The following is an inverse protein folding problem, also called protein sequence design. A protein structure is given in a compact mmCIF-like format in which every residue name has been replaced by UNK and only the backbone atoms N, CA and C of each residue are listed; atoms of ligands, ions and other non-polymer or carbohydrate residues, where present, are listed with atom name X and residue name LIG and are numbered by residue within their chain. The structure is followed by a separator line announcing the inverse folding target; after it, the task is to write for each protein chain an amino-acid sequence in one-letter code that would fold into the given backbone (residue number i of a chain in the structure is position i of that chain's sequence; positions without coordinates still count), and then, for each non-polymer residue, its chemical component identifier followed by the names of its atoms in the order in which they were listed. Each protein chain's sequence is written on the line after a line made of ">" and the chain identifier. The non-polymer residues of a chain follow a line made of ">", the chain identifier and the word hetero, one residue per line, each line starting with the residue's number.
data_IF_170717420900
#
_entry.id   IF_170717420900
#
_cell.length_a   1.000
_cell.length_b   1.000
_cell.length_c   1.000
_cell.angle_alpha   90.00
_cell.angle_beta   90.00
_cell.angle_gamma   90.00
#
_symmetry.space_group_name_H-M   'P 1'
#
loop_
_entity.id
_entity.type
_entity.pdbx_description
1 polymer ?
#
# COMPACT_ATOMS: atom_id res chain seq x y z
N UNK A 1 -40.89 4.17 -11.52
CA UNK A 1 -40.55 5.93 -10.52
C UNK A 1 -39.20 5.96 -9.94
N UNK A 2 -38.34 5.19 -10.62
CA UNK A 2 -36.76 5.25 -10.49
C UNK A 2 -35.61 5.97 -11.38
N UNK A 3 -36.27 6.94 -12.12
CA UNK A 3 -36.00 7.12 -13.79
C UNK A 3 -35.86 8.75 -13.59
N UNK A 4 -36.55 9.54 -12.48
CA UNK A 4 -36.14 11.25 -12.33
C UNK A 4 -35.03 11.63 -11.14
N UNK A 5 -33.99 10.80 -11.38
CA UNK A 5 -32.98 11.33 -10.49
C UNK A 5 -32.60 12.57 -11.21
N UNK A 6 -33.24 13.62 -10.51
CA UNK A 6 -33.04 15.10 -11.11
C UNK A 6 -31.17 15.51 -11.93
N UNK A 7 -31.63 15.59 -12.84
CA UNK A 7 -30.26 15.82 -13.61
C UNK A 7 -29.46 16.91 -13.17
N UNK A 8 -29.83 17.78 -12.38
CA UNK A 8 -29.38 19.17 -11.36
C UNK A 8 -28.45 18.09 -10.53
N UNK A 9 -29.37 17.19 -9.83
CA UNK A 9 -28.47 16.12 -8.80
C UNK A 9 -27.41 15.78 -8.93
N UNK A 10 -27.42 15.30 -10.20
CA UNK A 10 -26.28 14.38 -10.89
C UNK A 10 -25.23 15.07 -11.49
N UNK A 11 -25.51 16.35 -11.99
CA UNK A 11 -24.46 17.08 -12.54
C UNK A 11 -24.21 18.21 -11.00
N UNK A 12 -24.57 18.13 -9.81
CA UNK A 12 -23.70 18.54 -8.46
C UNK A 12 -23.09 17.45 -7.78
N UNK A 13 -24.02 15.89 -8.05
CA UNK A 13 -22.53 15.16 -7.04
C UNK A 13 -21.51 15.14 -8.32
N UNK A 14 -21.81 15.00 -9.32
CA UNK A 14 -20.32 14.71 -10.41
C UNK A 14 -19.44 16.21 -10.45
N UNK A 15 -19.93 16.83 -9.93
CA UNK A 15 -18.73 18.53 -9.56
C UNK A 15 -18.10 17.90 -8.60
N UNK A 16 -18.69 17.50 -7.69
CA UNK A 16 -18.40 17.81 -5.94
C UNK A 16 -17.28 17.06 -6.06
N UNK A 17 -17.76 15.36 -6.63
CA UNK A 17 -17.00 14.18 -6.63
C UNK A 17 -15.73 14.77 -7.43
N UNK A 18 -15.51 15.43 -8.42
CA UNK A 18 -14.16 16.12 -9.28
C UNK A 18 -13.99 16.84 -8.79
N UNK A 19 -14.41 17.35 -7.78
CA UNK A 19 -13.77 18.51 -6.83
C UNK A 19 -12.68 17.72 -5.18
N UNK A 20 -13.56 16.84 -4.98
CA UNK A 20 -13.12 16.15 -3.97
C UNK A 20 -11.76 14.98 -4.59
N UNK A 21 -12.13 14.39 -5.23
CA UNK A 21 -10.85 13.44 -6.29
C UNK A 21 -9.65 13.69 -6.03
N UNK A 22 -8.75 14.92 -6.35
CA UNK A 22 -7.27 15.01 -6.25
C UNK A 22 -6.55 14.67 -4.81
N UNK A 23 -7.95 15.04 -3.22
CA UNK A 23 -7.38 15.14 -2.20
C UNK A 23 -6.90 13.27 -1.99
N UNK A 24 -7.86 12.45 -2.08
CA UNK A 24 -7.57 10.61 -1.68
C UNK A 24 -6.62 10.34 -2.98
N UNK A 25 -6.31 11.00 -3.95
CA UNK A 25 -5.57 10.75 -5.10
C UNK A 25 -3.96 10.88 -4.66
N UNK A 26 -3.47 12.52 -4.09
CA UNK A 26 -2.75 12.97 -3.51
C UNK A 26 -1.93 11.63 -2.44
N UNK A 27 -2.48 11.44 -1.36
CA UNK A 27 -2.44 10.84 -0.60
C UNK A 27 -1.83 9.22 -0.88
N UNK A 28 -2.97 8.99 -1.86
CA UNK A 28 -2.44 7.55 -2.18
C UNK A 28 -1.03 7.28 -3.21
N UNK A 29 -0.75 8.34 -3.76
CA UNK A 29 0.47 8.72 -4.54
C UNK A 29 1.44 9.19 -3.56
N UNK A 30 1.33 9.49 -2.48
CA UNK A 30 2.30 10.09 -1.78
C UNK A 30 2.80 8.64 -0.55
N UNK A 31 1.90 7.77 0.02
CA UNK A 31 1.85 6.79 0.13
C UNK A 31 2.48 4.98 -0.76
N UNK A 32 2.20 5.54 -2.09
CA UNK A 32 2.43 4.49 -2.80
C UNK A 32 3.86 4.74 -3.88
N UNK A 33 4.67 6.12 -3.52
CA UNK A 33 5.88 6.45 -4.02
C UNK A 33 6.41 6.20 -2.93
N UNK A 34 6.24 6.48 -1.84
CA UNK A 34 7.15 6.38 -0.22
C UNK A 34 7.58 7.87 0.22
N UNK A 35 6.66 8.94 -0.38
CA UNK A 35 7.47 10.33 -0.66
C UNK A 35 7.50 10.85 0.71
N UNK A 36 8.50 10.65 1.65
CA UNK A 36 9.14 11.27 2.80
C UNK A 36 8.59 13.03 2.72
N UNK A 37 8.20 13.01 3.78
CA UNK A 37 7.15 14.46 4.31
C UNK A 37 7.96 15.93 3.39
N UNK A 38 7.03 15.95 2.62
CA UNK A 38 7.74 17.35 1.83
C UNK A 38 6.51 17.94 1.82
N UNK A 39 6.89 19.53 2.21
CA UNK A 39 5.94 20.84 2.45
C UNK A 39 5.12 20.57 1.39
N UNK A 40 5.38 20.22 0.05
CA UNK A 40 4.93 20.57 -1.08
C UNK A 40 3.36 20.33 -1.23
N UNK A 41 3.15 19.00 -0.78
CA UNK A 41 1.99 17.71 -1.17
C UNK A 41 1.05 18.64 0.03
N UNK A 42 1.13 18.67 1.12
CA UNK A 42 0.71 19.58 2.13
C UNK A 42 -0.27 20.94 1.89
N UNK A 43 0.87 21.91 1.26
CA UNK A 43 0.90 22.96 0.40
C UNK A 43 -0.62 22.86 -0.60
N UNK A 44 -0.29 21.80 -1.40
CA UNK A 44 -1.84 21.43 -2.51
C UNK A 44 -2.55 20.80 -2.25
N UNK A 45 -2.68 19.97 -1.03
CA UNK A 45 -3.82 19.53 -0.11
C UNK A 45 -4.60 20.47 0.80
N UNK A 46 -4.05 21.74 1.31
CA UNK A 46 -4.59 22.37 2.06
C UNK A 46 -5.23 23.68 0.78
N UNK A 47 -4.71 23.97 -0.57
CA UNK A 47 -5.09 24.46 -1.41
C UNK A 47 -6.28 24.11 -2.09
N UNK A 48 -6.90 22.67 -1.99
CA UNK A 48 -7.66 22.04 -2.72
C UNK A 48 -8.62 21.69 -2.11
N UNK A 49 -8.69 21.75 -0.53
CA UNK A 49 -9.64 21.88 0.40
C UNK A 49 -9.93 23.69 0.23
N UNK A 50 -9.22 24.30 0.32
CA UNK A 50 -9.59 26.05 0.29
C UNK A 50 -9.93 26.07 -1.26
N UNK A 51 -10.41 25.59 -1.64
CA UNK A 51 -10.77 26.00 -3.63
C UNK A 51 -12.02 24.77 -3.39
N UNK A 52 -12.45 23.40 -2.67
CA UNK A 52 -13.59 23.24 -2.65
C UNK A 52 -14.57 24.03 -1.43
N UNK A 53 -14.05 24.65 -0.69
CA UNK A 53 -14.85 25.56 0.24
C UNK A 53 -15.18 26.77 -0.25
N UNK A 54 -14.52 27.64 -0.88
CA UNK A 54 -14.67 28.65 -1.82
C UNK A 54 -15.44 28.10 -2.61
N UNK A 55 -15.61 27.15 -3.34
CA UNK A 55 -16.99 27.07 -4.45
C UNK A 55 -17.82 26.79 -4.01
N UNK A 56 -18.24 26.09 -2.84
CA UNK A 56 -19.41 25.86 -2.37
C UNK A 56 -20.21 26.96 -1.92
N UNK A 57 -19.20 27.96 -0.98
CA UNK A 57 -19.70 29.27 -1.00
C UNK A 57 -20.16 29.96 -1.52
N UNK A 58 -19.34 30.31 -2.85
CA UNK A 58 -19.79 31.42 -3.90
C UNK A 58 -20.98 30.67 -4.84
N UNK A 59 -21.02 28.87 -4.69
CA UNK A 59 -22.24 28.44 -5.43
C UNK A 59 -23.53 28.92 -4.27
N UNK A 60 -23.72 28.97 -2.81
CA UNK A 60 -24.41 28.96 -2.39
C UNK A 60 -25.20 31.02 -2.07
N UNK A 61 -23.94 30.97 -2.47
CA UNK A 61 -24.29 33.00 -2.52
C UNK A 61 -25.04 33.50 -3.67
N UNK A 62 -24.82 32.17 -4.62
CA UNK A 62 -25.75 31.96 -5.71
C UNK A 62 -24.56 33.13 -6.97
N UNK A 63 -23.98 33.94 -6.25
CA UNK A 63 -22.55 34.50 -6.72
C UNK A 63 -21.69 33.82 -7.85
N UNK A 64 -21.67 32.51 -8.05
CA UNK A 64 -21.33 31.53 -9.06
C UNK A 64 -21.77 30.23 -9.15
N UNK A 65 -21.97 29.69 -10.40
CA UNK A 65 -22.60 28.20 -10.57
C UNK A 65 -21.01 27.81 -10.71
N UNK A 66 -21.18 26.35 -10.23
CA UNK A 66 -19.82 25.69 -10.14
C UNK A 66 -19.73 25.26 -11.51
N UNK A 67 -20.22 25.38 -12.24
CA UNK A 67 -19.19 25.00 -13.69
C UNK A 67 -19.04 26.30 -14.41
N UNK A 68 -19.20 27.14 -14.17
CA UNK A 68 -18.13 28.39 -14.50
C UNK A 68 -16.84 28.51 -13.36
N UNK A 69 -16.98 27.67 -12.05
CA UNK A 69 -15.53 27.51 -11.48
C UNK A 69 -15.06 26.45 -11.19
N UNK A 70 -15.48 25.45 -12.15
CA UNK A 70 -14.06 24.79 -12.47
C UNK A 70 -12.80 24.98 -12.78
N UNK A 71 -12.36 25.90 -13.80
CA UNK A 71 -11.00 26.24 -13.55
C UNK A 71 -10.25 25.75 -13.03
N UNK A 72 -10.60 26.60 -11.21
CA UNK A 72 -10.05 26.57 -10.45
C UNK A 72 -9.62 25.20 -10.15
N UNK A 73 -10.34 24.09 -9.85
CA UNK A 73 -10.32 22.64 -9.44
C UNK A 73 -9.33 22.16 -10.76
N UNK A 74 -9.33 22.43 -12.15
CA UNK A 74 -8.64 21.85 -13.33
C UNK A 74 -7.19 22.39 -12.83
N UNK A 75 -7.28 23.31 -12.54
CA UNK A 75 -5.60 24.33 -12.22
C UNK A 75 -5.29 23.65 -11.10
N UNK A 76 -5.65 22.92 -9.86
CA UNK A 76 -5.14 22.08 -8.82
C UNK A 76 -5.20 21.02 -9.51
N UNK A 77 -5.98 20.01 -10.30
CA UNK A 77 -5.56 18.59 -10.97
C UNK A 77 -4.51 18.69 -11.64
N UNK A 78 -3.84 20.05 -12.35
CA UNK A 78 -2.85 20.42 -12.97
C UNK A 78 -1.63 20.12 -11.84
N UNK A 79 -1.86 21.07 -10.87
CA UNK A 79 -0.89 21.09 -10.42
C UNK A 79 -0.47 19.42 -9.56
N UNK A 80 -1.35 18.97 -9.22
CA UNK A 80 -1.32 17.50 -8.61
C UNK A 80 -0.52 16.94 -9.76
N UNK A 81 -1.57 16.73 -10.96
CA UNK A 81 -0.14 16.04 -12.14
C UNK A 81 0.62 16.18 -12.22
N UNK A 82 1.30 17.81 -12.11
CA UNK A 82 2.93 18.50 -11.97
C UNK A 82 3.52 17.36 -10.59
N UNK A 83 3.36 17.72 -9.61
CA UNK A 83 4.18 17.32 -8.83
C UNK A 83 4.12 15.56 -8.99
N UNK A 84 3.38 14.91 -8.81
CA UNK A 84 3.37 13.67 -9.22
C UNK A 84 4.12 13.16 -10.30
N UNK A 85 4.23 13.44 -11.50
CA UNK A 85 5.07 13.96 -12.30
C UNK A 85 6.89 13.75 -11.91
N UNK A 86 7.18 15.08 -11.21
CA UNK A 86 7.98 15.57 -10.71
C UNK A 86 8.59 14.46 -9.43
N UNK A 87 7.91 13.91 -8.30
CA UNK A 87 7.93 13.27 -8.00
C UNK A 87 8.45 11.85 -8.75
N UNK A 88 7.55 11.10 -9.79
CA UNK A 88 8.07 9.62 -10.24
C UNK A 88 9.63 10.10 -10.66
N UNK A 89 9.49 11.37 -11.56
CA UNK A 89 11.37 12.03 -11.96
C UNK A 89 12.43 11.54 -11.30
N UNK A 90 12.44 12.27 -10.09
CA UNK A 90 12.96 12.26 -8.92
C UNK A 90 13.31 10.89 -8.45
N UNK A 91 12.15 10.07 -8.31
CA UNK A 91 13.04 8.70 -7.68
C UNK A 91 13.01 7.88 -9.04
N UNK A 92 13.09 8.04 -10.50
CA UNK A 92 13.76 7.53 -11.74
C UNK A 92 15.13 7.65 -11.44
N UNK A 93 15.62 9.30 -11.72
CA UNK A 93 17.17 9.22 -11.35
C UNK A 93 17.69 8.83 -10.48
N UNK A 94 16.89 9.01 -9.15
CA UNK A 94 17.58 8.09 -8.15
C UNK A 94 17.92 6.66 -7.83
N UNK A 95 17.50 6.12 -9.47
CA UNK A 95 17.20 4.55 -9.45
C UNK A 95 16.56 3.66 -8.55
N UNK A 96 15.71 4.15 -7.23
CA UNK A 96 14.89 3.99 -6.87
C UNK A 96 13.54 2.94 -7.11
N UNK A 97 13.66 3.02 -8.47
CA UNK A 97 12.53 2.61 -9.01
C UNK A 97 12.68 0.90 -9.43
N UNK A 98 11.76 -0.31 -8.56
CA UNK A 98 11.55 -0.94 -8.82
C UNK A 98 10.88 -1.93 -9.77
N UNK A 99 10.80 -2.92 -10.04
CA UNK A 99 10.32 -3.64 -11.71
C UNK A 99 8.63 -2.93 -11.61
N UNK A 100 8.08 -3.46 -10.55
CA UNK A 100 7.12 -3.31 -10.33
C UNK A 100 6.14 -1.74 -9.75
N UNK A 101 7.39 -0.99 -9.67
CA UNK A 101 6.57 0.52 -9.52
C UNK A 101 6.54 0.81 -11.07
N UNK A 102 7.82 0.64 -12.04
CA UNK A 102 7.66 0.89 -13.50
C UNK A 102 6.11 0.68 -13.78
N UNK A 103 5.40 -0.66 -13.62
CA UNK A 103 3.94 -0.85 -14.13
C UNK A 103 3.20 0.53 -13.59
N UNK A 104 3.27 0.47 -12.37
CA UNK A 104 2.40 1.12 -11.72
C UNK A 104 2.36 2.68 -12.36
N UNK A 105 3.99 2.96 -12.52
CA UNK A 105 4.28 4.46 -13.12
C UNK A 105 3.76 4.91 -15.00
N UNK A 106 3.43 3.53 -15.41
CA UNK A 106 3.46 3.57 -16.52
C UNK A 106 1.58 3.88 -16.81
N UNK A 107 0.56 2.88 -15.65
CA UNK A 107 -0.31 3.31 -15.88
C UNK A 107 -1.37 4.53 -15.32
N UNK A 108 0.13 4.92 -14.11
CA UNK A 108 -0.43 6.41 -14.06
C UNK A 108 -0.16 7.07 -15.18
N UNK A 109 0.42 7.34 -15.52
CA UNK A 109 1.07 8.21 -17.24
C UNK A 109 0.01 7.89 -17.84
N UNK A 110 -1.07 6.62 -18.14
CA UNK A 110 -2.00 6.59 -19.22
C UNK A 110 -3.55 7.02 -18.86
N UNK A 111 -3.33 7.31 -17.04
CA UNK A 111 -4.51 7.99 -16.45
C UNK A 111 -4.55 9.48 -16.69
N UNK A 112 -3.46 10.06 -16.76
CA UNK A 112 -3.32 11.44 -16.50
C UNK A 112 -3.25 11.61 -18.49
N UNK A 113 -2.95 11.08 -19.36
CA UNK A 113 -2.90 11.15 -20.85
C UNK A 113 -4.70 11.18 -21.00
N UNK A 114 -5.09 10.46 -20.22
CA UNK A 114 -6.24 10.66 -21.17
C UNK A 114 -7.17 11.10 -20.14
N UNK A 115 -6.79 11.55 -18.67
CA UNK A 115 -7.55 13.13 -18.14
C UNK A 115 -7.60 14.47 -18.76
N UNK A 116 -6.26 14.80 -19.80
CA UNK A 116 -5.80 15.77 -20.88
C UNK A 116 -6.71 15.76 -21.57
N UNK A 117 -6.57 14.26 -22.17
CA UNK A 117 -7.69 14.20 -23.81
C UNK A 117 -8.94 14.53 -22.92
N UNK A 118 -9.67 14.40 -22.21
CA UNK A 118 -10.85 14.99 -21.93
C UNK A 118 -10.87 16.35 -21.21
N UNK A 119 -9.71 16.59 -20.93
CA UNK A 119 -9.76 18.38 -20.36
C UNK A 119 -10.09 18.77 -21.95
N UNK A 120 -9.27 18.39 -22.92
CA UNK A 120 -9.31 19.08 -24.35
C UNK A 120 -10.53 19.13 -24.91
N UNK A 121 -11.47 17.93 -24.85
CA UNK A 121 -12.56 17.89 -24.86
C UNK A 121 -13.36 18.27 -24.62
N UNK A 122 -13.32 18.25 -23.13
CA UNK A 122 -14.40 19.49 -22.34
C UNK A 122 -14.22 20.80 -22.90
N UNK A 123 -13.37 21.19 -23.34
CA UNK A 123 -13.26 22.73 -23.43
C UNK A 123 -13.52 23.08 -24.91
N UNK A 124 -13.15 21.63 -26.03
CA UNK A 124 -13.85 21.85 -27.52
C UNK A 124 -15.05 21.50 -27.90
N UNK A 125 -15.67 20.94 -26.65
CA UNK A 125 -16.97 20.26 -27.71
C UNK A 125 -17.96 20.53 -26.53
N UNK A 126 -17.72 21.00 -25.19
CA UNK A 126 -19.02 21.43 -24.00
C UNK A 126 -19.57 20.17 -23.88
N UNK A 127 -19.47 19.20 -24.37
CA UNK A 127 -20.26 17.72 -24.52
C UNK A 127 -19.26 16.40 -23.91
N UNK A 128 -19.79 15.97 -22.33
CA UNK A 128 -19.52 14.69 -22.04
C UNK A 128 -17.35 14.30 -22.11
N UNK A 129 -17.30 15.33 -21.46
CA UNK A 129 -16.01 15.23 -20.39
C UNK A 129 -15.72 14.06 -19.73
N UNK A 130 -14.71 13.02 -19.79
CA UNK A 130 -14.79 12.24 -18.72
C UNK A 130 -14.53 10.89 -19.23
N UNK A 131 -15.31 10.23 -20.37
CA UNK A 131 -15.07 9.15 -20.60
C UNK A 131 -13.83 8.35 -20.73
N UNK A 132 -13.20 8.78 -21.21
CA UNK A 132 -11.88 7.69 -21.61
C UNK A 132 -10.89 8.00 -19.88
N UNK A 133 -10.77 9.31 -19.37
CA UNK A 133 -10.40 9.59 -17.88
C UNK A 133 -10.98 8.51 -16.63
N UNK A 134 -12.66 8.21 -16.98
CA UNK A 134 -13.36 6.70 -16.09
C UNK A 134 -12.50 5.71 -16.77
N UNK A 135 -12.56 5.23 -18.15
CA UNK A 135 -12.09 3.88 -18.35
C UNK A 135 -10.59 3.31 -17.93
N UNK A 136 -9.40 4.76 -18.31
CA UNK A 136 -8.47 4.74 -17.71
C UNK A 136 -8.09 4.27 -16.25
N UNK A 137 -9.11 5.34 -15.45
CA UNK A 137 -9.11 4.71 -13.72
C UNK A 137 -9.42 3.44 -13.47
N UNK A 138 -10.57 3.22 -13.93
CA UNK A 138 -10.80 1.69 -14.00
C UNK A 138 -9.93 0.64 -14.14
N UNK A 139 -8.62 0.62 -15.39
CA UNK A 139 -8.07 0.19 -15.55
C UNK A 139 -6.75 0.10 -14.43
N UNK A 140 -6.53 1.34 -13.96
CA UNK A 140 -5.91 1.55 -13.04
C UNK A 140 -5.59 0.89 -11.85
N UNK A 141 -6.86 1.17 -10.93
CA UNK A 141 -7.69 0.56 -9.95
C UNK A 141 -7.41 -0.70 -10.29
N UNK A 142 -7.53 -1.36 -10.84
CA UNK A 142 -7.54 -2.96 -11.49
C UNK A 142 -6.15 -3.36 -11.49
N UNK A 143 -5.33 -2.90 -12.13
CA UNK A 143 -4.03 -3.07 -12.38
C UNK A 143 -3.16 -3.18 -10.90
N UNK A 144 -3.69 -1.54 -10.34
CA UNK A 144 -3.25 -1.21 -8.99
C UNK A 144 -3.56 -2.40 -7.83
N UNK A 145 -4.91 -2.93 -7.63
CA UNK A 145 -5.09 -3.79 -7.13
C UNK A 145 -4.18 -5.24 -7.05
N UNK A 146 -4.29 -5.19 -8.62
CA UNK A 146 -3.58 -6.89 -8.56
C UNK A 146 -2.39 -6.69 -8.05
N UNK A 147 -1.58 -5.89 -8.24
CA UNK A 147 0.01 -5.53 -7.91
C UNK A 147 0.13 -5.51 -6.27
N UNK A 148 -0.98 -4.42 -5.88
CA UNK A 148 -0.87 -4.64 -4.55
C UNK A 148 -1.07 -6.16 -4.08
N UNK A 149 -1.92 -6.66 -4.16
CA UNK A 149 -2.51 -8.43 -3.80
C UNK A 149 -1.34 -9.12 -4.10
N UNK A 150 -0.67 -8.53 -5.14
CA UNK A 150 0.80 -9.93 -5.49
C UNK A 150 1.81 -9.33 -4.36
N UNK A 151 2.22 -8.12 -4.15
CA UNK A 151 3.21 -7.50 -3.13
C UNK A 151 2.70 -8.18 -1.82
N UNK A 152 1.47 -8.13 -1.01
CA UNK A 152 1.23 -8.53 -0.43
C UNK A 152 1.78 -10.10 0.22
N UNK A 153 0.93 -10.89 -0.95
CA UNK A 153 1.25 -12.47 -1.13
C UNK A 153 2.70 -12.51 -0.44
N UNK A 154 3.44 -11.97 -1.72
CA UNK A 154 4.95 -12.19 -1.41
C UNK A 154 5.69 -11.78 0.14
N UNK A 155 5.06 -10.77 0.28
CA UNK A 155 5.40 -10.32 2.00
C UNK A 155 4.84 -11.50 2.82
N UNK A 156 4.17 -11.84 3.12
CA UNK A 156 3.29 -12.79 4.11
C UNK A 156 4.26 -13.91 3.46
N UNK A 157 4.77 -14.82 2.07
CA UNK A 157 5.45 -15.79 1.94
C UNK A 157 7.00 -15.12 2.58
N UNK A 158 7.68 -14.50 2.27
CA UNK A 158 8.84 -13.95 3.11
C UNK A 158 9.06 -14.28 4.41
N UNK A 159 7.40 -13.39 5.53
CA UNK A 159 7.38 -13.77 6.75
C UNK A 159 7.59 -15.28 7.12
N UNK A 160 6.69 -15.47 6.81
CA UNK A 160 6.13 -17.44 6.81
C UNK A 160 7.75 -18.00 6.85
N UNK A 161 8.54 -17.91 5.64
CA UNK A 161 9.89 -18.20 4.97
C UNK A 161 10.71 -18.15 6.33
N UNK A 162 10.85 -16.68 7.02
CA UNK A 162 11.54 -16.19 8.11
C UNK A 162 11.21 -16.98 9.55
N UNK A 163 10.09 -17.10 9.55
CA UNK A 163 9.40 -18.47 11.04
C UNK A 163 10.13 -19.87 11.02
N UNK A 164 9.92 -20.12 9.24
CA UNK A 164 10.02 -21.39 9.32
C UNK A 164 11.38 -21.64 9.44
N UNK A 165 12.48 -21.50 9.02
CA UNK A 165 13.93 -21.11 9.32
C UNK A 165 14.19 -20.41 10.69
N UNK A 166 13.68 -19.93 11.24
CA UNK A 166 13.91 -19.29 13.33
C UNK A 166 13.70 -20.57 13.72
N UNK A 167 12.14 -21.81 13.08
CA UNK A 167 11.83 -22.77 13.45
C UNK A 167 13.12 -23.89 13.85
N UNK A 168 13.91 -23.66 12.35
CA UNK A 168 14.61 -25.34 11.93
C UNK A 168 15.99 -24.50 13.02
N UNK A 169 16.04 -23.02 12.92
CA UNK A 169 17.31 -22.90 13.07
C UNK A 169 17.34 -23.65 15.26
N UNK A 170 16.04 -22.96 15.96
CA UNK A 170 16.40 -22.86 17.18
C UNK A 170 15.33 -24.11 18.00
N UNK A 171 14.76 -25.28 17.11
CA UNK A 171 14.63 -26.25 17.81
C UNK A 171 15.10 -27.66 16.94
N UNK A 172 15.44 -28.45 17.43
CA UNK A 172 15.48 -29.85 17.42
C UNK A 172 14.31 -30.46 16.53
N UNK A 173 15.14 -31.09 15.38
CA UNK A 173 14.16 -31.66 14.17
C UNK A 173 13.31 -32.89 15.06
N UNK A 174 13.96 -33.78 15.86
CA UNK A 174 13.66 -34.67 16.41
C UNK A 174 12.65 -34.64 17.62
N UNK A 175 13.13 -34.05 18.39
CA UNK A 175 12.32 -33.66 19.98
C UNK A 175 11.55 -32.73 19.78
N UNK A 176 11.77 -31.75 19.08
CA UNK A 176 10.55 -29.98 18.85
C UNK A 176 11.02 -29.00 19.62
N UNK A 177 11.76 -29.91 20.75
CA UNK A 177 12.28 -28.41 21.86
C UNK A 177 13.52 -27.80 21.50
N UNK A 178 13.49 -26.87 22.15
CA UNK A 178 15.15 -25.60 21.69
C UNK A 178 15.60 -26.52 21.88
N UNK A 179 16.78 -26.43 20.75
CA UNK A 179 17.82 -27.33 20.55
C UNK A 179 19.37 -25.86 21.43
N UNK A 180 20.58 -26.38 20.85
CA UNK A 180 21.69 -25.52 21.28
C UNK A 180 21.97 -24.11 21.09
N UNK A 181 21.08 -24.33 19.83
CA UNK A 181 21.62 -22.98 19.02
C UNK A 181 20.38 -21.95 20.04
N UNK A 182 19.20 -22.27 20.44
CA UNK A 182 18.57 -21.59 21.04
C UNK A 182 18.83 -20.93 22.57
N UNK A 183 19.32 -22.12 23.36
CA UNK A 183 19.85 -21.54 24.59
C UNK A 183 21.17 -21.02 24.24
N UNK A 184 21.83 -20.68 23.71
CA UNK A 184 23.21 -19.80 23.39
C UNK A 184 22.18 -18.83 22.91
N UNK A 185 21.39 -18.43 22.41
CA UNK A 185 20.81 -17.50 21.40
C UNK A 185 20.04 -16.50 23.05
N UNK A 186 19.30 -17.59 23.42
CA UNK A 186 18.40 -16.59 24.75
C UNK A 186 19.50 -16.25 25.91
N UNK A 187 20.64 -16.99 26.18
CA UNK A 187 21.21 -16.41 27.16
C UNK A 187 21.95 -15.54 26.78
N UNK A 188 22.54 -15.46 25.80
CA UNK A 188 23.34 -14.00 25.33
C UNK A 188 22.42 -12.95 25.10
N UNK A 189 21.39 -12.96 24.75
CA UNK A 189 20.47 -11.47 24.73
C UNK A 189 19.41 -11.10 26.57
N UNK A 190 19.61 -12.48 27.20
CA UNK A 190 19.11 -12.03 28.58
C UNK A 190 20.54 -11.37 29.51
N UNK A 191 19.71 -9.93 29.85
CA UNK A 191 20.52 -9.48 30.16
C UNK A 191 20.51 -9.77 32.38
N UNK A 192 19.61 -10.23 32.59
CA UNK A 192 19.52 -10.28 34.22
C UNK A 192 18.75 -12.10 34.38
N UNK A 193 19.86 -12.88 35.08
CA UNK A 193 19.75 -13.79 35.03
C UNK A 193 18.88 -13.96 37.03
N UNK A 194 19.03 -12.87 37.45
CA UNK A 194 18.02 -13.10 38.83
C UNK A 194 16.84 -13.52 38.58
N UNK A 195 16.45 -14.46 39.77
CA UNK A 195 15.47 -15.26 39.19
C UNK A 195 15.23 -16.45 38.27
N UNK A 196 16.24 -16.74 37.78
CA UNK A 196 15.71 -17.97 37.03
C UNK A 196 16.72 -18.94 37.50
N UNK A 197 15.91 -20.38 37.50
CA UNK A 197 17.02 -21.56 37.99
C UNK A 197 17.51 -22.55 36.63
N UNK A 198 18.46 -22.91 36.54
CA UNK A 198 18.69 -24.02 36.13
C UNK A 198 18.77 -25.34 36.03
N UNK A 199 18.19 -26.13 35.46
CA UNK A 199 18.08 -27.60 35.97
C UNK A 199 18.30 -28.16 34.81
N UNK A 200 19.02 -29.35 34.81
CA UNK A 200 19.64 -30.28 33.90
C UNK A 200 19.05 -32.05 34.13
N UNK A 201 18.55 -32.34 33.35
CA UNK A 201 18.25 -33.45 32.72
C UNK A 201 19.22 -34.70 31.80
N UNK A 202 19.23 -35.66 32.70
CA UNK A 202 19.78 -36.95 31.94
C UNK A 202 19.30 -37.89 31.62
N UNK A 203 19.28 -38.93 30.41
CA UNK A 203 18.27 -39.77 30.04
C UNK A 203 19.03 -41.24 30.48
N UNK A 204 18.98 -41.81 31.66
CA UNK A 204 19.62 -43.17 32.21
C UNK A 204 18.95 -44.30 30.91
N UNK A 205 20.30 -44.80 30.64
CA UNK A 205 19.83 -45.98 30.18
C UNK A 205 20.03 -46.20 28.10
N UNK A 206 19.79 -44.80 27.97
CA UNK A 206 19.67 -44.62 26.15
C UNK A 206 20.65 -45.78 25.51
N UNK A 207 22.06 -45.83 26.01
CA UNK A 207 22.64 -46.05 25.27
C UNK A 207 22.34 -47.95 25.07
N UNK A 208 22.38 -48.51 26.41
CA UNK A 208 21.71 -49.88 26.38
C UNK A 208 20.25 -50.22 25.75
N UNK A 209 19.64 -49.17 25.51
CA UNK A 209 18.58 -49.06 24.68
C UNK A 209 18.69 -49.16 23.48
N UNK A 210 19.67 -48.22 22.57
CA UNK A 210 20.13 -48.85 21.10
C UNK A 210 20.73 -49.62 20.99
N UNK A 211 21.58 -49.91 21.63
CA UNK A 211 22.41 -51.46 21.73
C UNK A 211 21.39 -52.32 21.68
N UNK A 212 20.47 -52.61 22.21
CA UNK A 212 19.55 -53.72 22.63
C UNK A 212 18.56 -53.65 21.46
N UNK A 213 17.67 -52.85 20.90
CA UNK A 213 16.86 -52.64 20.25
C UNK A 213 16.88 -51.32 18.93
N UNK A 214 17.76 -50.50 19.12
CA UNK A 214 18.43 -50.30 17.49
C UNK A 214 18.07 -49.11 17.69
N UNK A 215 19.12 -47.80 16.82
CA UNK A 215 18.52 -46.58 17.18
C UNK A 215 17.17 -46.12 17.13
N UNK A 216 16.76 -46.50 16.54
CA UNK A 216 14.83 -46.16 16.43
C UNK A 216 14.39 -46.35 17.98
N UNK A 217 14.84 -47.38 18.18
CA UNK A 217 13.83 -47.27 19.60
C UNK A 217 14.96 -46.34 20.84
N UNK A 218 16.04 -45.92 20.59
CA UNK A 218 15.96 -44.82 21.40
C UNK A 218 15.63 -43.68 21.30
N UNK A 219 15.68 -43.11 19.88
CA UNK A 219 14.97 -41.88 19.34
C UNK A 219 13.24 -41.98 20.03
N UNK A 220 12.58 -42.40 19.55
CA UNK A 220 11.33 -43.19 20.39
C UNK A 220 11.42 -42.49 21.63
N UNK A 221 12.56 -43.14 22.64
CA UNK A 221 12.79 -43.41 23.91
C UNK A 221 12.88 -41.54 24.12
N UNK A 222 13.46 -40.90 22.99
CA UNK A 222 13.85 -39.34 23.59
C UNK A 222 12.49 -38.48 23.53
N UNK A 223 11.44 -38.88 22.66
CA UNK A 223 10.35 -38.52 21.99
C UNK A 223 9.30 -38.64 22.88
N UNK A 224 9.27 -39.53 23.70
CA UNK A 224 8.08 -39.90 24.59
C UNK A 224 8.79 -39.92 25.68
#
# INVERSE_FOLDING_TARGET
>A
LLIFVNRQACSYLAFVTLMIMPMPFLLFVKSFLEIHDSRCWKIIFVMDFAVIVLDHILNMTGLYEFRRSLWMTHLIILLVIVYVLVAIINKMVKRQLDQKLKYCVGALILVFLAAIIDLIGYYRTGNNAGVFGRIAFLIFILLFGIATARQTVASLKKVRRAEELEQFALNDSMTGIYNRNAYDYYVRNEKQFAGYMIVTFDLNNLKQCNDHYGHRAGDAYLVN
#
